data_IF_753576581456
#
_entry.id   IF_753576581456
#
_cell.length_a   1.000
_cell.length_b   1.000
_cell.length_c   1.000
_cell.angle_alpha   90.00
_cell.angle_beta   90.00
_cell.angle_gamma   90.00
#
_symmetry.space_group_name_H-M   'P 1'
#
loop_
_entity.id
_entity.type
_entity.pdbx_description
1 polymer ?
#
# COMPACT_ATOMS: atom_id res chain seq x y z
N UNK A 1 -6.82 7.44 -12.89
CA UNK A 1 -7.14 6.87 -11.59
C UNK A 1 -7.09 5.79 -11.54
N UNK A 2 -6.73 4.49 -10.88
CA UNK A 2 -6.88 3.34 -10.23
C UNK A 2 -7.30 3.44 -8.59
N UNK A 3 -8.65 2.88 -8.85
CA UNK A 3 -9.21 2.89 -7.22
C UNK A 3 -9.02 1.79 -6.29
N UNK A 4 -8.34 1.44 -5.35
CA UNK A 4 -7.57 0.70 -4.40
C UNK A 4 -9.47 0.38 -3.72
N UNK A 5 -9.86 -0.50 -3.36
CA UNK A 5 -10.83 -1.00 -2.62
C UNK A 5 -10.48 -1.99 -1.58
N UNK A 6 -10.11 -1.87 -0.54
CA UNK A 6 -9.93 -3.12 0.79
C UNK A 6 -10.76 -3.01 1.98
N UNK A 7 -11.03 -3.88 2.25
CA UNK A 7 -11.92 -4.13 3.56
C UNK A 7 -10.56 -4.67 4.65
N UNK A 8 -9.88 -4.02 5.61
CA UNK A 8 -9.03 -4.18 6.93
C UNK A 8 -10.11 -5.23 8.24
N UNK A 9 -8.91 -5.90 8.81
CA UNK A 9 -9.18 -6.80 9.59
C UNK A 9 -8.20 -6.58 10.38
N UNK A 10 -8.21 -6.33 12.17
CA UNK A 10 -6.77 -6.80 12.93
C UNK A 10 -7.47 -7.75 13.27
N UNK A 11 -6.53 -8.55 13.10
CA UNK A 11 -6.01 -10.16 14.09
C UNK A 11 -5.85 -10.43 14.75
N UNK A 12 -6.39 -11.01 16.04
CA UNK A 12 -5.56 -11.37 17.53
C UNK A 12 -4.89 -12.17 16.80
N UNK A 13 -3.81 -12.36 17.63
CA UNK A 13 -2.37 -13.19 17.69
C UNK A 13 -2.15 -14.52 17.58
N UNK A 14 -3.44 -14.72 18.59
CA UNK A 14 -3.54 -16.02 19.23
C UNK A 14 -4.38 -16.41 18.22
N UNK A 15 -5.25 -15.92 16.95
CA UNK A 15 -6.08 -16.64 16.16
C UNK A 15 -4.99 -16.38 14.87
N UNK A 16 -4.24 -16.08 14.71
CA UNK A 16 -3.69 -16.14 13.35
C UNK A 16 -3.53 -17.51 12.40
N UNK A 17 -2.48 -18.51 13.40
CA UNK A 17 -3.20 -20.17 12.63
C UNK A 17 -4.19 -20.62 12.37
N UNK A 18 -5.35 -20.35 13.18
CA UNK A 18 -6.63 -20.45 12.62
C UNK A 18 -7.01 -19.84 11.61
N UNK A 19 -6.91 -18.92 11.21
CA UNK A 19 -6.88 -18.27 10.20
C UNK A 19 -6.61 -18.58 9.12
N UNK A 20 -5.19 -18.76 9.23
CA UNK A 20 -4.67 -19.03 8.28
C UNK A 20 -5.11 -20.24 7.69
N UNK A 21 -4.95 -21.46 8.53
CA UNK A 21 -5.75 -22.88 8.10
C UNK A 21 -7.14 -22.31 7.96
N UNK A 22 -8.14 -21.68 8.13
CA UNK A 22 -8.75 -21.64 7.50
C UNK A 22 -9.20 -20.86 6.19
N UNK A 23 -8.07 -19.78 5.77
CA UNK A 23 -8.02 -19.42 4.12
C UNK A 23 -7.49 -20.41 3.10
N UNK A 24 -6.70 -21.39 3.76
CA UNK A 24 -6.47 -22.65 2.67
C UNK A 24 -7.61 -23.43 2.46
N UNK A 25 -8.77 -23.95 2.95
CA UNK A 25 -9.65 -24.25 2.65
C UNK A 25 -10.85 -23.84 1.64
N UNK A 26 -10.92 -22.23 1.72
CA UNK A 26 -11.53 -21.57 0.74
C UNK A 26 -10.91 -21.66 -0.85
N UNK A 27 -10.00 -22.29 -1.17
CA UNK A 27 -9.66 -22.69 -2.37
C UNK A 27 -8.71 -21.45 -2.80
N UNK A 28 -8.61 -21.43 -4.20
CA UNK A 28 -8.04 -20.46 -4.90
C UNK A 28 -6.66 -20.61 -5.30
N UNK A 29 -6.29 -19.14 -6.04
CA UNK A 29 -4.36 -19.50 -5.69
C UNK A 29 -3.90 -18.74 -4.89
N UNK A 30 -2.80 -19.46 -4.40
CA UNK A 30 -1.78 -19.19 -2.93
C UNK A 30 -0.56 -19.17 -3.60
N UNK A 31 -0.46 -17.94 -2.56
CA UNK A 31 1.27 -17.86 -2.93
C UNK A 31 1.81 -17.16 -1.27
N UNK A 32 2.82 -18.45 -1.40
CA UNK A 32 3.74 -18.51 -0.05
C UNK A 32 4.20 -16.86 0.13
N UNK A 33 4.43 -16.77 1.81
CA UNK A 33 4.96 -15.35 2.48
C UNK A 33 6.41 -14.60 1.62
N UNK A 34 5.94 -13.74 1.74
CA UNK A 34 7.43 -12.59 1.08
C UNK A 34 7.29 -11.39 1.80
N UNK A 35 8.18 -11.29 1.74
CA UNK A 35 9.19 -10.06 2.92
C UNK A 35 8.68 -8.91 2.05
N UNK A 36 7.59 -7.66 2.92
CA UNK A 36 7.62 -6.33 2.15
C UNK A 36 8.26 -5.53 3.43
N UNK A 37 9.31 -4.73 2.44
CA UNK A 37 10.08 -3.73 3.04
C UNK A 37 9.50 -2.14 2.42
N UNK A 38 8.23 -1.26 3.46
CA UNK A 38 8.26 -0.38 3.28
C UNK A 38 8.95 0.92 3.63
N UNK A 39 9.47 2.30 3.13
CA UNK A 39 10.06 3.29 4.36
C UNK A 39 8.73 4.21 3.42
N UNK A 40 8.13 4.88 4.36
CA UNK A 40 7.45 5.71 3.67
C UNK A 40 7.86 7.23 4.34
N UNK A 41 7.49 8.24 3.55
CA UNK A 41 8.44 9.74 3.29
C UNK A 41 6.75 10.71 3.49
N UNK A 42 7.93 11.67 4.62
CA UNK A 42 7.12 13.21 4.50
C UNK A 42 7.46 14.21 4.77
N UNK A 43 7.14 15.48 5.14
CA UNK A 43 8.11 16.90 5.02
C UNK A 43 7.93 16.95 6.83
N UNK A 44 8.60 18.12 6.87
CA UNK A 44 9.12 18.32 8.47
C UNK A 44 7.71 18.83 8.98
N UNK A 45 6.55 19.46 8.24
CA UNK A 45 5.51 20.12 8.48
C UNK A 45 4.32 19.80 8.40
N UNK A 46 4.22 17.85 8.02
CA UNK A 46 3.55 16.57 7.90
C UNK A 46 2.86 17.64 6.79
N UNK A 47 3.06 17.76 5.83
CA UNK A 47 2.23 18.22 4.37
C UNK A 47 1.39 17.14 3.97
N UNK A 48 1.76 15.78 3.48
CA UNK A 48 1.53 14.66 3.16
C UNK A 48 -0.21 14.05 3.75
N UNK A 49 0.64 14.44 5.01
CA UNK A 49 -0.64 13.89 5.96
C UNK A 49 -1.45 14.98 6.12
N UNK A 50 -1.35 16.39 5.99
CA UNK A 50 -2.29 17.12 5.98
C UNK A 50 -3.51 17.36 4.84
N UNK A 51 -3.23 16.68 3.66
CA UNK A 51 -3.72 16.10 2.49
C UNK A 51 -4.31 14.61 2.79
N UNK A 52 -4.55 14.00 3.60
CA UNK A 52 -4.09 12.51 3.33
C UNK A 52 -3.71 11.52 2.83
N UNK A 53 -2.68 12.41 2.27
CA UNK A 53 -1.74 11.21 1.25
C UNK A 53 -0.93 10.49 2.12
N UNK A 54 0.11 9.23 0.96
CA UNK A 54 0.81 8.62 1.76
C UNK A 54 1.41 8.29 0.74
N UNK A 55 2.78 8.74 0.65
CA UNK A 55 4.07 8.58 -0.33
C UNK A 55 5.02 7.36 0.59
N UNK A 56 5.37 6.40 -0.27
CA UNK A 56 6.20 5.40 -0.23
C UNK A 56 7.00 4.45 -1.34
N UNK A 57 8.20 3.94 -0.58
CA UNK A 57 8.78 2.95 -1.76
C UNK A 57 8.54 1.79 -0.75
N UNK A 58 8.16 0.66 -1.46
CA UNK A 58 7.89 -0.99 -1.08
C UNK A 58 9.18 -1.56 -2.06
N UNK A 59 10.02 -2.33 -1.64
CA UNK A 59 10.71 -3.33 -1.79
C UNK A 59 10.15 -4.73 -1.58
N UNK A 60 10.74 -5.78 -2.48
CA UNK A 60 9.96 -6.92 -2.28
C UNK A 60 11.24 -7.47 -3.41
N UNK A 61 11.96 -8.55 -2.64
CA UNK A 61 12.76 -9.51 -3.47
C UNK A 61 13.64 -8.40 -4.71
N UNK A 62 14.34 -7.53 -4.39
CA UNK A 62 15.39 -6.71 -5.02
C UNK A 62 14.09 -5.97 -6.17
N UNK A 63 13.22 -5.70 -6.33
CA UNK A 63 12.11 -4.63 -7.01
C UNK A 63 11.71 -3.50 -6.65
N UNK A 64 11.69 -2.76 -6.98
CA UNK A 64 10.95 -1.47 -6.11
C UNK A 64 9.81 -0.66 -6.75
N UNK A 65 8.46 -0.52 -5.67
CA UNK A 65 7.73 0.64 -6.27
C UNK A 65 7.67 2.03 -5.27
N UNK A 66 7.42 2.81 -6.14
CA UNK A 66 6.74 4.20 -5.42
C UNK A 66 5.23 4.08 -5.24
N UNK A 67 4.73 4.46 -4.31
CA UNK A 67 3.12 4.02 -3.98
C UNK A 67 2.99 5.61 -3.58
N UNK A 68 2.32 6.23 -4.40
CA UNK A 68 1.02 7.00 -3.53
C UNK A 68 -0.38 7.67 -3.64
N UNK A 69 -0.87 7.41 -2.60
CA UNK A 69 -1.82 6.93 -2.18
C UNK A 69 -2.60 8.65 -1.37
N UNK A 70 -4.01 8.84 -2.23
CA UNK A 70 -4.26 10.08 -1.84
C UNK A 70 -5.65 10.15 -1.00
N UNK A 71 -6.36 10.96 -0.58
CA UNK A 71 -7.10 11.45 0.19
C UNK A 71 -8.49 10.43 -0.69
N UNK A 72 -9.30 9.74 0.03
CA UNK A 72 -10.40 8.85 -0.09
C UNK A 72 -11.36 8.79 0.85
N UNK A 73 -12.20 7.76 0.74
CA UNK A 73 -13.64 7.45 1.74
C UNK A 73 -13.02 6.15 2.74
N UNK A 74 -12.98 6.26 3.86
CA UNK A 74 -13.01 4.95 5.24
C UNK A 74 -14.09 4.97 5.46
N UNK A 75 -15.28 3.47 5.96
CA UNK A 75 -16.60 3.42 6.41
C UNK A 75 -16.10 1.94 7.29
N UNK A 76 -15.92 2.27 8.68
CA UNK A 76 -15.43 0.83 9.27
C UNK A 76 -14.10 0.70 8.76
N UNK A 77 -13.84 -0.58 8.55
CA UNK A 77 -12.67 -1.69 7.98
C UNK A 77 -12.03 -1.43 6.40
N UNK A 78 -13.79 -0.63 5.83
CA UNK A 78 -13.37 -0.56 4.04
C UNK A 78 -12.64 0.45 3.90
N UNK A 79 -11.79 0.44 3.07
CA UNK A 79 -10.80 1.67 2.61
C UNK A 79 -11.31 1.65 0.88
N UNK A 80 -11.55 2.76 0.17
CA UNK A 80 -11.43 3.25 -0.82
C UNK A 80 -10.50 4.41 -0.92
N UNK A 81 -9.29 4.67 -1.47
CA UNK A 81 -8.63 5.38 -1.83
C UNK A 81 -8.39 5.48 -3.54
N UNK A 82 -8.02 6.42 -4.31
CA UNK A 82 -7.23 6.44 -5.39
C UNK A 82 -5.46 6.28 -5.67
N UNK A 83 -5.14 5.50 -5.89
CA UNK A 83 -3.93 5.38 -5.55
C UNK A 83 -2.93 4.89 -7.22
N UNK A 84 -1.60 5.35 -7.17
CA UNK A 84 -0.86 5.61 -8.49
C UNK A 84 0.59 4.82 -7.46
N UNK A 85 1.14 3.48 -8.75
CA UNK A 85 2.14 2.72 -8.30
C UNK A 85 2.84 3.05 -9.93
N UNK A 86 4.26 3.29 -9.49
CA UNK A 86 5.25 3.47 -10.24
C UNK A 86 6.35 2.52 -9.85
N UNK A 87 7.12 1.71 -10.84
CA UNK A 87 7.93 0.88 -11.25
C UNK A 87 8.91 1.49 -10.72
N UNK A 88 9.94 1.08 -9.96
CA UNK A 88 11.52 1.99 -10.08
C UNK A 88 12.41 1.11 -9.57
N UNK A 89 13.21 1.52 -10.71
CA UNK A 89 14.92 0.45 -10.70
C UNK A 89 15.40 0.60 -9.69
N UNK A 90 15.31 1.41 -9.08
CA UNK A 90 16.21 1.69 -7.36
C UNK A 90 15.40 2.56 -6.37
N UNK A 91 15.62 2.41 -4.84
CA UNK A 91 14.92 2.58 -4.09
C UNK A 91 15.00 4.38 -4.09
N UNK A 92 14.55 4.92 -4.84
CA UNK A 92 15.13 6.66 -5.14
C UNK A 92 13.62 7.06 -5.01
N UNK A 93 13.56 8.26 -4.62
CA UNK A 93 11.81 9.02 -5.40
C UNK A 93 12.11 9.13 -6.62
N UNK A 94 11.10 9.37 -7.30
CA UNK A 94 11.05 9.93 -8.69
C UNK A 94 9.42 10.76 -8.96
N UNK A 95 9.09 11.95 -7.58
CA UNK A 95 7.94 12.38 -8.28
C UNK A 95 7.59 13.14 -9.04
N UNK A 96 8.27 12.93 -9.90
CA UNK A 96 7.77 13.40 -11.37
C UNK A 96 7.24 12.61 -12.20
N UNK A 97 7.53 11.20 -11.90
CA UNK A 97 6.35 10.06 -12.67
C UNK A 97 5.05 9.98 -12.39
N UNK A 98 4.48 10.52 -10.95
CA UNK A 98 3.44 10.79 -10.72
C UNK A 98 2.34 11.85 -11.83
N UNK A 99 1.42 11.31 -11.85
CA UNK A 99 0.15 12.01 -12.32
C UNK A 99 0.06 13.85 -11.63
N UNK A 100 -0.19 14.61 -12.50
CA UNK A 100 -0.34 15.80 -12.21
C UNK A 100 -1.68 15.49 -11.31
N UNK A 101 -3.07 14.95 -11.30
CA UNK A 101 -4.11 14.36 -10.39
C UNK A 101 -3.58 14.03 -8.93
N UNK A 102 -2.47 13.84 -8.47
CA UNK A 102 -2.35 13.52 -7.32
C UNK A 102 -1.88 14.89 -6.76
N UNK A 103 -1.86 15.79 -7.21
CA UNK A 103 -1.47 16.91 -6.50
C UNK A 103 -2.39 17.87 -5.95
N UNK A 104 -3.04 18.75 -5.42
CA UNK A 104 -4.34 18.70 -4.69
C UNK A 104 -4.29 20.27 -5.93
N UNK A 105 -3.43 21.17 -6.59
CA UNK A 105 -3.44 22.23 -7.37
C UNK A 105 -3.19 21.84 -8.61
N UNK A 106 -3.05 20.16 -9.46
CA UNK A 106 -2.57 20.05 -10.19
C UNK A 106 -1.20 19.82 -10.56
N UNK A 107 -0.41 19.74 -9.71
CA UNK A 107 0.70 20.51 -10.08
C UNK A 107 2.27 19.89 -9.08
N UNK A 108 2.90 19.20 -9.12
CA UNK A 108 4.13 18.73 -8.27
C UNK A 108 4.39 20.42 -7.14
N UNK A 109 3.91 20.70 -5.83
CA UNK A 109 4.71 21.25 -5.03
C UNK A 109 5.90 21.89 -5.22
N UNK A 110 6.55 22.95 -5.29
CA UNK A 110 7.52 23.49 -5.33
C UNK A 110 8.40 22.78 -4.07
N UNK A 111 9.86 22.69 -4.16
CA UNK A 111 10.51 21.90 -3.20
C UNK A 111 9.95 20.74 -2.47
N UNK A 112 8.94 20.20 -2.77
CA UNK A 112 8.25 18.88 -2.20
C UNK A 112 9.40 18.20 -2.43
N UNK A 113 10.02 17.71 -3.43
CA UNK A 113 10.83 16.61 -3.51
C UNK A 113 12.14 16.56 -3.04
N UNK A 114 12.75 17.93 -2.51
CA UNK A 114 13.65 18.03 -1.62
C UNK A 114 13.47 18.03 -0.04
N UNK A 115 12.25 18.37 0.24
CA UNK A 115 11.85 18.68 1.48
C UNK A 115 11.64 17.10 2.47
N UNK A 116 10.93 16.09 1.37
CA UNK A 116 10.46 14.66 1.65
C UNK A 116 11.54 14.17 2.60
N UNK A 117 11.83 13.32 3.89
CA UNK A 117 12.47 12.66 4.63
C UNK A 117 11.97 11.05 4.66
N UNK A 118 12.20 10.30 4.68
CA UNK A 118 12.21 9.09 5.23
C UNK A 118 11.45 9.30 6.91
N UNK A 119 10.37 9.09 7.39
CA UNK A 119 9.90 9.29 8.65
C UNK A 119 9.25 7.85 9.25
N UNK A 120 9.11 6.67 8.67
CA UNK A 120 8.88 5.20 9.46
C UNK A 120 9.11 4.50 8.72
N UNK A 121 9.10 2.83 8.96
CA UNK A 121 8.83 1.82 8.12
C UNK A 121 7.67 0.70 8.64
N UNK A 122 7.42 -0.02 7.51
CA UNK A 122 6.48 -1.11 7.92
C UNK A 122 7.57 -2.39 7.03
N UNK A 123 8.02 -3.64 7.95
CA UNK A 123 8.37 -4.23 7.64
C UNK A 123 7.72 -5.84 8.16
N UNK A 124 7.19 -6.48 7.27
CA UNK A 124 6.18 -7.76 7.08
C UNK A 124 5.97 -8.78 6.34
N UNK A 125 5.50 -9.69 6.47
CA UNK A 125 5.57 -11.03 5.82
C UNK A 125 4.17 -11.04 5.07
N UNK A 126 3.78 -11.03 3.62
CA UNK A 126 2.88 -11.17 3.01
C UNK A 126 2.23 -12.15 2.44
N UNK A 127 1.45 -12.80 3.22
CA UNK A 127 1.02 -14.67 2.11
C UNK A 127 -0.63 -13.82 1.56
N UNK A 128 -0.53 -14.42 0.42
CA UNK A 128 -1.72 -13.91 -0.35
C UNK A 128 -2.34 -15.10 -0.95
N UNK A 129 -3.85 -14.95 -1.12
CA UNK A 129 -4.79 -15.96 -1.74
C UNK A 129 -5.54 -15.11 -2.82
N UNK A 130 -5.61 -15.67 -4.02
CA UNK A 130 -6.50 -15.26 -5.19
C UNK A 130 -8.16 -15.94 -5.03
N UNK A 131 -8.89 -15.18 -5.11
CA UNK A 131 -10.03 -16.28 -5.28
C UNK A 131 -10.98 -15.63 -6.34
N UNK A 132 -12.11 -16.22 -7.23
CA UNK A 132 -12.90 -16.04 -8.11
C UNK A 132 -14.77 -15.76 -6.99
N UNK A 133 -15.18 -14.92 -6.79
CA UNK A 133 -16.46 -14.59 -6.18
C UNK A 133 -17.30 -13.84 -7.33
N UNK A 134 -18.63 -15.05 -7.89
CA UNK A 134 -19.79 -14.19 -8.46
C UNK A 134 -18.81 -12.97 -9.51
N UNK A 135 -17.79 -13.51 -9.94
CA UNK A 135 -16.95 -13.04 -11.21
C UNK A 135 -16.23 -12.01 -10.99
N UNK A 136 -16.33 -11.70 -9.48
CA UNK A 136 -15.05 -10.74 -9.10
C UNK A 136 -13.55 -11.51 -9.14
N UNK A 137 -12.24 -11.35 -9.11
CA UNK A 137 -11.25 -11.41 -8.76
C UNK A 137 -10.89 -10.93 -7.64
N UNK A 138 -10.79 -11.37 -6.37
CA UNK A 138 -10.81 -10.58 -4.81
C UNK A 138 -9.36 -11.63 -4.54
N UNK A 139 -8.31 -10.48 -4.09
CA UNK A 139 -7.11 -11.19 -3.01
C UNK A 139 -7.30 -10.85 -1.56
N UNK A 140 -6.76 -11.77 -0.78
CA UNK A 140 -6.89 -11.99 0.30
C UNK A 140 -5.47 -11.72 0.98
N UNK A 141 -5.29 -10.76 1.48
CA UNK A 141 -3.89 -10.79 2.27
C UNK A 141 -3.72 -10.88 3.50
N UNK A 142 -2.64 -11.28 4.60
CA UNK A 142 -2.32 -11.44 5.82
C UNK A 142 -1.29 -11.59 5.98
N UNK A 143 -0.84 -10.21 6.52
CA UNK A 143 0.24 -9.17 6.92
C UNK A 143 0.89 -9.86 8.46
N UNK A 144 2.25 -10.48 8.84
CA UNK A 144 2.66 -9.99 10.12
C UNK A 144 4.14 -9.80 9.80
N UNK A 145 4.10 -9.15 10.86
CA UNK A 145 5.84 -7.98 11.30
C UNK A 145 5.16 -7.06 12.01
#
# INVERSE_FOLDING_TARGET
MAQEIELKFIVNHDAVDALRNHLHTLGGEHHAPSQLLNIYFETPDNWLRRHDMGLRIRGENGRYEMTMKIAGRVTGGLHQRPEYNVALSEPVLDLTQLPAEVWPDGKLPAGLASSVQPLFSTDFYREKWWLDVDGCRMGRARDLG
#
